data_IF_311246200611
#
_entry.id   IF_311246200611
#
_cell.length_a   1.000
_cell.length_b   1.000
_cell.length_c   1.000
_cell.angle_alpha   90.00
_cell.angle_beta   90.00
_cell.angle_gamma   90.00
#
_symmetry.space_group_name_H-M   'P 1'
#
loop_
_entity.id
_entity.type
_entity.pdbx_description
1 polymer ?
#
# COMPACT_ATOMS: atom_id res chain seq x y z
N UNK A 1 10.97 -4.47 17.18
CA UNK A 1 10.44 -4.17 15.81
C UNK A 1 9.60 -4.90 15.65
N UNK A 2 8.18 -4.56 15.48
CA UNK A 2 7.24 -5.54 14.91
C UNK A 2 7.57 -6.22 13.19
N UNK A 3 7.60 -7.60 13.72
CA UNK A 3 7.71 -8.54 12.11
C UNK A 3 6.26 -8.86 11.90
N UNK A 4 6.28 -8.97 10.78
CA UNK A 4 5.47 -9.05 9.58
C UNK A 4 6.19 -11.01 9.70
N UNK A 5 4.93 -11.81 10.07
CA UNK A 5 4.71 -13.02 10.05
C UNK A 5 5.41 -13.43 8.47
N UNK A 6 5.96 -14.85 8.10
CA UNK A 6 6.67 -14.87 6.98
C UNK A 6 5.73 -15.45 5.98
N UNK A 7 6.13 -13.89 4.90
CA UNK A 7 5.21 -13.29 3.81
C UNK A 7 4.63 -14.26 2.97
N UNK A 8 5.45 -15.78 3.12
CA UNK A 8 5.31 -16.63 2.12
C UNK A 8 4.50 -17.83 3.08
N UNK A 9 2.71 -18.37 2.49
CA UNK A 9 2.21 -18.85 3.17
C UNK A 9 1.50 -18.78 4.15
N UNK A 10 1.05 -17.50 4.40
CA UNK A 10 0.13 -16.70 5.14
C UNK A 10 -1.15 -17.23 4.94
N UNK A 11 -2.01 -17.79 4.35
CA UNK A 11 -2.84 -18.09 3.57
C UNK A 11 -3.11 -19.69 3.70
N UNK A 12 -2.17 -20.63 4.13
CA UNK A 12 -1.90 -22.05 4.69
C UNK A 12 -1.75 -21.83 5.84
N UNK A 13 -0.74 -21.33 6.67
CA UNK A 13 -0.62 -20.82 7.67
C UNK A 13 -1.84 -19.92 8.89
N UNK A 14 -2.39 -20.58 9.56
CA UNK A 14 -3.35 -19.82 10.36
C UNK A 14 -2.76 -19.15 11.48
N UNK A 15 -1.71 -19.38 12.34
CA UNK A 15 -0.98 -18.32 13.22
C UNK A 15 -0.29 -17.63 12.12
N UNK A 16 0.23 -17.27 11.14
CA UNK A 16 0.75 -16.42 10.44
C UNK A 16 0.11 -15.43 9.80
N UNK A 17 -1.15 -15.68 8.84
CA UNK A 17 -2.24 -15.31 8.84
C UNK A 17 -3.22 -14.04 10.04
N UNK A 18 -3.28 -14.67 10.95
CA UNK A 18 -3.75 -13.73 12.55
C UNK A 18 -2.94 -13.07 12.37
N UNK A 19 -1.13 -13.23 13.04
CA UNK A 19 -0.32 -12.65 12.97
C UNK A 19 -0.14 -11.53 12.12
N UNK A 20 -0.45 -11.31 11.12
CA UNK A 20 -0.44 -10.21 10.06
C UNK A 20 -1.77 -9.69 9.42
N UNK A 21 -3.22 -10.01 10.57
CA UNK A 21 -3.96 -9.29 10.19
C UNK A 21 -3.83 -8.24 11.28
N UNK A 22 -3.35 -8.81 12.67
CA UNK A 22 -3.14 -7.81 13.75
C UNK A 22 -2.07 -6.95 13.80
N UNK A 23 -1.02 -7.10 12.67
CA UNK A 23 -0.12 -6.40 12.27
C UNK A 23 -1.02 -5.30 11.51
N UNK A 24 -1.79 -5.58 10.48
CA UNK A 24 -2.36 -3.70 9.86
C UNK A 24 -3.11 -3.79 10.78
N UNK A 25 -3.78 -4.24 11.42
CA UNK A 25 -4.96 -3.49 12.48
C UNK A 25 -4.42 -2.51 13.19
N UNK A 26 -3.09 -2.94 13.50
CA UNK A 26 -2.66 -2.31 14.83
C UNK A 26 -1.93 -0.95 13.76
N UNK A 27 -1.31 -1.52 12.91
CA UNK A 27 -0.80 -0.02 11.73
C UNK A 27 -1.95 0.59 11.65
N UNK A 28 -3.21 0.63 11.55
CA UNK A 28 -4.36 1.47 10.98
C UNK A 28 -4.83 1.79 12.21
N UNK A 29 -4.48 1.25 13.65
CA UNK A 29 -4.40 2.52 14.95
C UNK A 29 -3.51 3.37 14.79
N UNK A 30 -2.05 2.98 14.51
CA UNK A 30 -1.04 4.25 15.01
C UNK A 30 -1.46 4.95 14.18
N UNK A 31 -2.09 5.17 12.80
CA UNK A 31 -2.06 6.18 11.79
C UNK A 31 -3.27 7.03 12.45
N UNK A 32 -4.22 6.01 13.35
CA UNK A 32 -5.10 7.03 13.90
C UNK A 32 -5.68 6.68 15.02
N UNK A 33 -6.21 6.98 16.39
CA UNK A 33 -6.64 5.98 17.28
C UNK A 33 -7.78 6.79 17.00
N UNK A 34 -8.69 7.21 16.40
CA UNK A 34 -10.05 7.90 16.21
C UNK A 34 -10.91 6.25 15.77
N UNK A 35 -11.75 6.38 16.62
CA UNK A 35 -12.64 5.11 16.75
C UNK A 35 -13.15 4.72 14.74
N UNK A 36 -13.29 3.38 15.03
CA UNK A 36 -13.02 2.78 13.78
C UNK A 36 -13.72 1.04 13.77
N UNK A 37 -14.75 0.88 13.15
CA UNK A 37 -15.48 -0.35 13.11
C UNK A 37 -14.55 -1.36 12.06
N UNK A 38 -14.71 -2.46 11.86
CA UNK A 38 -14.57 -3.32 10.70
C UNK A 38 -15.40 -3.25 9.61
N UNK A 39 -14.81 -2.91 8.35
CA UNK A 39 -15.93 -2.26 7.73
C UNK A 39 -15.88 -3.39 6.65
N UNK A 40 -14.85 -4.58 6.32
CA UNK A 40 -15.04 -6.05 5.19
C UNK A 40 -15.45 -6.87 6.56
N UNK A 41 -16.14 -7.57 6.09
CA UNK A 41 -16.12 -8.78 7.10
C UNK A 41 -15.49 -10.06 6.06
N UNK A 42 -14.54 -10.72 7.16
CA UNK A 42 -13.57 -12.00 6.88
C UNK A 42 -14.32 -13.09 7.55
N UNK A 43 -15.67 -13.10 7.75
CA UNK A 43 -16.13 -14.13 8.42
C UNK A 43 -17.72 -15.16 7.32
N UNK A 44 -17.39 -16.12 7.11
CA UNK A 44 -18.86 -16.58 6.87
C UNK A 44 -20.25 -16.61 7.76
N UNK A 45 -21.07 -17.05 7.21
CA UNK A 45 -22.20 -16.89 8.16
C UNK A 45 -22.18 -17.92 9.24
N UNK A 46 -21.48 -18.71 9.10
CA UNK A 46 -21.21 -19.73 10.52
C UNK A 46 -19.97 -19.21 11.48
N UNK A 47 -19.76 -17.78 11.07
CA UNK A 47 -18.28 -17.57 12.25
C UNK A 47 -16.95 -17.74 11.46
N UNK A 48 -16.67 -18.73 10.80
CA UNK A 48 -15.22 -19.25 10.48
C UNK A 48 -14.85 -17.89 9.54
N UNK A 49 -13.43 -17.27 9.41
CA UNK A 49 -12.59 -16.54 9.17
C UNK A 49 -12.63 -17.07 7.65
N UNK A 50 -12.08 -16.45 6.78
CA UNK A 50 -12.12 -16.57 5.21
C UNK A 50 -10.03 -16.39 5.18
N UNK A 51 -9.69 -17.39 5.36
CA UNK A 51 -8.36 -17.04 4.64
C UNK A 51 -7.36 -16.57 4.09
N UNK A 52 -8.11 -15.61 2.79
CA UNK A 52 -7.60 -15.29 1.61
C UNK A 52 -7.24 -14.14 1.21
N UNK A 53 -6.90 -13.30 2.91
CA UNK A 53 -5.99 -11.73 2.60
C UNK A 53 -6.39 -10.85 1.85
N UNK A 54 -8.00 -10.64 1.81
CA UNK A 54 -8.93 -9.66 0.86
C UNK A 54 -10.09 -9.50 2.05
N UNK A 55 -10.29 -8.62 3.00
CA UNK A 55 -9.34 -7.86 3.34
C UNK A 55 -8.39 -8.50 4.31
N UNK A 56 -7.05 -8.74 4.40
CA UNK A 56 -6.59 -9.30 5.76
C UNK A 56 -6.59 -8.05 7.26
N UNK A 57 -6.71 -6.74 6.72
CA UNK A 57 -7.68 -5.71 7.56
C UNK A 57 -8.46 -4.71 6.99
N UNK A 58 -9.38 -4.02 7.70
CA UNK A 58 -10.40 -3.26 7.17
C UNK A 58 -11.00 -1.98 8.15
N UNK A 59 -10.84 -0.98 8.08
CA UNK A 59 -11.25 0.13 8.88
C UNK A 59 -12.62 1.26 8.25
N UNK A 60 -13.68 1.33 9.16
CA UNK A 60 -14.61 2.31 8.63
C UNK A 60 -14.68 3.28 9.65
N UNK A 61 -14.02 4.67 9.26
CA UNK A 61 -13.92 5.80 10.13
C UNK A 61 -15.91 6.36 9.65
N UNK A 62 -16.46 6.16 10.24
CA UNK A 62 -17.94 6.28 10.01
C UNK A 62 -17.70 8.23 9.87
N UNK A 63 -17.22 8.76 11.05
CA UNK A 63 -17.18 10.47 11.05
C UNK A 63 -16.97 11.01 9.91
N UNK A 64 -15.46 10.55 9.77
CA UNK A 64 -15.30 11.10 7.92
C UNK A 64 -15.42 10.48 6.50
N UNK A 65 -16.45 9.30 6.49
CA UNK A 65 -17.37 8.99 5.47
C UNK A 65 -16.29 8.37 4.47
N UNK A 66 -15.22 7.88 5.39
CA UNK A 66 -13.79 7.06 4.58
C UNK A 66 -13.42 5.14 5.39
N UNK A 67 -13.47 4.76 4.63
CA UNK A 67 -12.90 3.39 4.61
C UNK A 67 -11.60 2.71 4.19
N UNK A 68 -11.10 1.88 4.65
CA UNK A 68 -9.85 1.52 4.42
C UNK A 68 -10.20 0.02 4.46
N UNK A 69 -9.15 -0.72 3.10
CA UNK A 69 -9.19 -1.89 2.96
C UNK A 69 -8.62 -2.33 2.57
N UNK A 70 -6.96 -3.34 3.32
CA UNK A 70 -6.18 -4.01 3.33
C UNK A 70 -5.62 -5.09 2.80
N UNK A 71 -5.08 -4.98 1.32
CA UNK A 71 -5.31 -7.06 1.10
C UNK A 71 -3.88 -7.08 0.77
N UNK A 72 -3.86 -8.18 1.08
CA UNK A 72 -2.14 -8.49 1.37
C UNK A 72 -2.03 -9.73 0.44
N UNK A 73 -1.49 -9.76 -0.78
CA UNK A 73 -1.10 -10.62 -1.72
C UNK A 73 0.40 -11.26 -1.36
N UNK A 74 0.87 -12.83 -2.10
CA UNK A 74 2.27 -13.02 -1.65
C UNK A 74 3.14 -12.23 -2.66
N UNK A 75 4.61 -12.35 -2.03
CA UNK A 75 5.56 -11.72 -2.66
C UNK A 75 5.83 -12.15 -4.14
N UNK A 76 5.57 -11.21 -5.23
CA UNK A 76 5.59 -11.46 -6.35
C UNK A 76 6.93 -10.26 -6.87
N UNK A 77 8.39 -10.81 -7.23
CA UNK A 77 9.35 -9.99 -7.60
C UNK A 77 9.01 -9.00 -9.32
N UNK A 78 7.91 -9.91 -9.82
CA UNK A 78 7.69 -9.12 -11.09
C UNK A 78 6.83 -8.26 -11.15
N UNK A 79 6.26 -8.10 -9.97
CA UNK A 79 4.94 -7.08 -9.45
C UNK A 79 5.29 -6.22 -8.78
N UNK A 80 4.65 -4.86 -8.68
CA UNK A 80 5.34 -3.71 -7.65
C UNK A 80 4.54 -3.94 -6.38
N UNK A 81 5.08 -3.85 -5.44
CA UNK A 81 4.64 -3.97 -3.53
C UNK A 81 3.47 -3.30 -3.41
N UNK A 82 3.30 -2.33 -3.86
CA UNK A 82 1.90 -1.66 -3.67
C UNK A 82 1.09 -0.83 -4.42
N UNK A 83 0.17 -0.86 -4.65
CA UNK A 83 -1.14 -0.68 -5.62
C UNK A 83 -2.08 -0.33 -4.50
N UNK A 84 -2.60 1.30 -4.65
CA UNK A 84 -3.65 1.77 -4.24
C UNK A 84 -4.78 2.09 -5.34
N UNK A 85 -5.79 2.57 -4.79
CA UNK A 85 -6.94 2.89 -5.57
C UNK A 85 -8.16 3.35 -4.85
N UNK A 86 -8.68 4.05 -4.99
CA UNK A 86 -10.07 4.49 -4.20
C UNK A 86 -11.44 3.77 -5.18
N UNK A 87 -12.26 3.77 -4.36
CA UNK A 87 -13.73 3.32 -4.96
C UNK A 87 -14.55 4.27 -4.03
N UNK A 88 -15.53 4.63 -4.98
CA UNK A 88 -17.37 4.70 -4.12
C UNK A 88 -18.01 3.39 -3.41
N UNK A 89 -18.39 3.51 -2.44
CA UNK A 89 -19.14 2.24 -1.83
C UNK A 89 -20.66 3.43 -1.43
N UNK A 90 -21.42 2.75 -1.53
CA UNK A 90 -22.71 2.85 -0.73
C UNK A 90 -23.19 2.07 0.36
N UNK A 91 -23.43 3.11 1.49
CA UNK A 91 -23.20 2.03 2.97
C UNK A 91 -24.60 2.64 3.83
N UNK A 92 -25.84 2.54 4.20
CA UNK A 92 -26.36 2.91 4.75
C UNK A 92 -27.26 4.28 4.63
N UNK A 93 -27.46 4.29 3.19
CA UNK A 93 -27.38 5.72 2.42
C UNK A 93 -26.48 6.51 1.79
N UNK A 94 -25.47 6.36 3.06
CA UNK A 94 -24.51 7.66 2.60
C UNK A 94 -23.44 6.96 1.47
N UNK A 95 -22.63 7.85 0.67
CA UNK A 95 -21.68 7.54 -0.08
C UNK A 95 -20.07 7.32 0.95
N UNK A 96 -19.45 6.17 1.03
CA UNK A 96 -18.17 6.32 1.61
C UNK A 96 -17.25 5.99 0.46
N UNK A 97 -16.34 7.18 0.92
CA UNK A 97 -15.10 6.91 -0.05
C UNK A 97 -13.84 6.00 0.63
N UNK A 98 -13.78 5.15 -0.37
CA UNK A 98 -12.66 3.63 0.47
C UNK A 98 -11.60 3.87 -0.36
N UNK A 99 -10.14 3.77 0.34
CA UNK A 99 -8.69 3.81 -0.27
C UNK A 99 -8.44 1.93 -0.03
N UNK A 100 -8.51 1.63 -1.02
CA UNK A 100 -8.00 0.16 -1.49
C UNK A 100 -6.39 -0.04 -1.04
N UNK A 101 -6.05 -0.35 -0.81
CA UNK A 101 -4.26 -0.56 -0.49
C UNK A 101 -4.16 -2.25 -0.71
N UNK A 102 -3.59 -2.54 -2.22
CA UNK A 102 -2.95 -3.66 -2.79
C UNK A 102 -1.27 -3.86 -2.17
N UNK A 103 -1.27 -4.63 -1.22
CA UNK A 103 0.00 -4.80 -0.34
C UNK A 103 0.82 -6.35 -0.72
N UNK A 104 2.24 -6.21 -1.28
CA UNK A 104 3.23 -7.33 -1.09
C UNK A 104 3.58 -7.04 0.15
N UNK A 105 4.12 -7.89 0.79
CA UNK A 105 4.74 -7.66 2.55
C UNK A 105 6.19 -7.43 2.58
N UNK A 106 6.46 -6.37 2.72
CA UNK A 106 8.28 -6.20 2.61
C UNK A 106 8.49 -4.80 3.34
N UNK A 107 9.35 -4.98 4.15
CA UNK A 107 9.82 -3.78 5.02
C UNK A 107 10.05 -2.33 4.47
N UNK A 108 10.31 -2.34 3.47
CA UNK A 108 10.28 -0.81 2.81
C UNK A 108 8.76 -0.13 1.95
N UNK A 109 7.91 -1.46 2.23
CA UNK A 109 6.31 -1.20 2.03
C UNK A 109 5.64 -0.75 3.30
N UNK A 110 5.93 -0.64 4.47
CA UNK A 110 5.14 -0.93 5.80
C UNK A 110 5.58 1.07 6.06
N UNK A 111 6.17 1.53 5.67
CA UNK A 111 6.39 3.66 5.64
C UNK A 111 5.77 4.12 5.13
N UNK A 112 5.49 3.00 3.33
CA UNK A 112 4.83 3.66 2.29
C UNK A 112 3.54 3.47 2.71
N UNK A 113 2.70 2.22 3.57
CA UNK A 113 1.42 2.12 3.76
C UNK A 113 1.44 3.23 4.79
N UNK A 114 1.89 3.52 6.26
CA UNK A 114 1.85 4.66 6.73
C UNK A 114 1.65 6.31 5.76
N UNK A 115 2.42 6.20 5.21
CA UNK A 115 2.39 7.84 4.20
C UNK A 115 1.16 7.49 3.58
N UNK A 116 0.76 6.91 2.79
CA UNK A 116 -0.51 6.84 2.53
C UNK A 116 -1.74 6.93 3.19
N UNK A 117 -2.46 6.04 3.99
CA UNK A 117 -3.33 5.77 5.18
C UNK A 117 -3.26 7.18 5.95
N UNK A 118 -2.17 7.92 5.90
CA UNK A 118 -1.71 9.50 6.78
C UNK A 118 -2.41 10.40 5.54
N UNK A 119 -2.41 10.20 4.96
CA UNK A 119 -2.47 11.01 3.70
C UNK A 119 -4.14 11.16 3.32
N UNK A 120 -4.45 9.60 3.36
CA UNK A 120 -5.58 9.49 2.66
C UNK A 120 -6.86 10.42 4.10
N UNK A 121 -6.59 9.30 5.58
CA UNK A 121 -7.39 10.01 6.46
C UNK A 121 -7.64 11.33 6.88
N UNK A 122 -6.35 12.32 6.96
CA UNK A 122 -6.30 13.78 6.86
C UNK A 122 -6.76 14.83 6.01
N UNK A 123 -6.61 14.23 5.00
CA UNK A 123 -6.62 14.85 3.76
C UNK A 123 -8.18 15.26 3.59
N UNK A 124 -9.32 15.90 3.80
CA UNK A 124 -10.33 15.96 2.94
C UNK A 124 -10.95 16.16 1.70
N UNK A 125 -9.73 17.20 0.83
CA UNK A 125 -10.53 17.46 -0.27
C UNK A 125 -9.70 15.92 -1.33
N UNK A 126 -11.22 15.81 -1.39
CA UNK A 126 -11.10 14.13 -2.34
C UNK A 126 -10.41 14.33 -3.79
N UNK A 127 -10.06 15.54 -4.13
CA UNK A 127 -9.46 15.88 -5.49
C UNK A 127 -8.35 15.77 -5.16
N UNK A 128 -7.65 16.30 -4.38
CA UNK A 128 -6.05 15.66 -3.64
C UNK A 128 -6.05 14.44 -3.47
N UNK A 129 -6.81 13.71 -2.63
CA UNK A 129 -6.80 12.22 -2.27
C UNK A 129 -6.44 11.72 -4.31
N UNK A 130 -7.52 11.74 -4.62
CA UNK A 130 -7.48 11.25 -6.30
C UNK A 130 -6.07 11.71 -7.01
N UNK A 131 -5.32 12.64 -7.05
CA UNK A 131 -4.44 13.63 -7.51
C UNK A 131 -3.16 12.60 -6.75
N UNK A 132 -3.24 12.42 -5.57
CA UNK A 132 -2.13 11.39 -4.84
C UNK A 132 -2.31 10.58 -5.24
N UNK A 133 -3.27 9.22 -5.66
CA UNK A 133 -3.24 8.20 -5.75
C UNK A 133 -2.70 7.60 -7.53
N UNK A 134 -3.34 8.51 -8.05
CA UNK A 134 -2.78 8.71 -9.41
C UNK A 134 -0.92 8.78 -9.55
N UNK A 135 -0.78 9.92 -8.84
CA UNK A 135 0.94 10.22 -8.67
C UNK A 135 1.40 9.07 -8.28
N UNK A 136 0.93 8.15 -6.98
CA UNK A 136 1.57 7.40 -6.21
C UNK A 136 1.64 6.12 -7.41
N UNK A 137 0.61 5.67 -7.51
CA UNK A 137 0.54 4.73 -8.77
C UNK A 137 1.58 5.07 -9.83
N UNK A 138 1.62 6.17 -10.10
CA UNK A 138 2.41 6.65 -11.91
C UNK A 138 3.84 6.39 -10.93
N UNK A 139 3.89 7.13 -10.16
CA UNK A 139 5.79 6.85 -9.49
C UNK A 139 5.86 5.58 -9.35
N UNK A 140 5.20 4.61 -8.88
CA UNK A 140 5.62 3.25 -8.38
C UNK A 140 5.54 1.94 -9.94
N UNK A 141 5.08 2.75 -10.72
CA UNK A 141 4.77 1.78 -12.32
C UNK A 141 6.20 2.47 -12.88
N UNK A 142 6.64 3.50 -12.84
CA UNK A 142 8.21 4.18 -13.16
C UNK A 142 9.23 3.18 -12.44
N UNK A 143 9.13 2.99 -11.29
CA UNK A 143 9.76 2.64 -10.16
C UNK A 143 10.13 0.95 -10.72
N UNK A 144 9.32 0.34 -10.60
CA UNK A 144 8.95 -1.05 -10.96
C UNK A 144 9.64 -1.45 -12.73
N UNK A 145 9.18 -0.36 -13.88
CA UNK A 145 10.13 -0.92 -15.37
C UNK A 145 12.01 -0.11 -15.40
N UNK A 146 11.78 0.88 -14.11
CA UNK A 146 13.56 1.08 -13.89
C UNK A 146 14.06 -0.15 -13.77
N UNK A 147 13.52 -0.73 -12.37
CA UNK A 147 14.12 -2.14 -11.76
C UNK A 147 14.13 -3.06 -12.61
N UNK A 148 13.04 -3.27 -13.64
CA UNK A 148 12.90 -4.69 -14.57
C UNK A 148 14.44 -4.68 -15.69
N UNK A 149 14.36 -3.03 -16.03
CA UNK A 149 15.47 -2.67 -16.99
C UNK A 149 16.65 -2.92 -16.14
N UNK A 150 17.28 -2.35 -14.86
CA UNK A 150 18.32 -2.72 -14.47
C UNK A 150 18.48 -4.12 -14.29
N UNK A 151 17.73 -4.86 -13.84
CA UNK A 151 17.83 -6.49 -13.22
C UNK A 151 18.66 -7.29 -14.95
N UNK A 152 17.94 -6.62 -16.14
CA UNK A 152 17.71 -7.37 -17.59
C UNK A 152 19.34 -6.81 -17.76
N UNK A 153 19.53 -5.21 -17.71
CA UNK A 153 21.16 -4.93 -17.73
C UNK A 153 22.16 -6.04 -16.63
N UNK A 154 21.76 -6.19 -16.05
CA UNK A 154 22.89 -6.94 -14.96
C UNK A 154 23.17 -8.47 -15.44
N UNK A 155 22.09 -8.66 -16.39
CA UNK A 155 22.41 -10.04 -16.42
C UNK A 155 23.24 -9.86 -17.86
N UNK A 156 23.18 -8.88 -18.64
CA UNK A 156 24.09 -8.91 -19.97
C UNK A 156 25.45 -8.42 -19.52
N UNK A 157 25.72 -7.45 -18.83
CA UNK A 157 26.63 -6.95 -18.59
C UNK A 157 27.04 -6.01 -17.33
N UNK A 158 27.53 -6.76 -15.81
CA UNK A 158 27.62 -6.19 -14.98
C UNK A 158 27.85 -4.77 -14.80
N UNK A 159 29.23 -4.91 -15.51
CA UNK A 159 30.22 -2.89 -15.77
C UNK A 159 29.25 -2.44 -16.41
N UNK A 160 28.82 -2.42 -16.82
CA UNK A 160 28.10 -1.26 -17.44
C UNK A 160 26.51 -0.75 -17.28
N UNK A 161 26.34 -1.74 -16.01
CA UNK A 161 25.08 -1.19 -15.08
C UNK A 161 25.06 -0.29 -13.91
N UNK A 162 26.54 -0.16 -13.50
CA UNK A 162 27.17 1.03 -12.58
C UNK A 162 26.79 2.53 -12.80
N UNK A 163 27.27 2.39 -14.13
CA UNK A 163 26.94 4.22 -15.01
C UNK A 163 25.99 4.50 -14.89
N UNK A 164 24.65 3.40 -15.77
CA UNK A 164 23.20 3.90 -15.84
C UNK A 164 22.71 4.33 -14.42
N UNK A 165 22.88 3.04 -13.10
CA UNK A 165 22.14 3.60 -12.34
C UNK A 165 22.89 4.64 -11.24
N UNK A 166 23.81 5.24 -11.85
CA UNK A 166 24.30 6.63 -11.36
C UNK A 166 23.64 7.74 -12.28
N UNK A 167 23.60 7.94 -13.71
CA UNK A 167 22.95 8.65 -14.16
C UNK A 167 21.51 8.73 -13.51
N UNK A 168 20.90 7.83 -13.81
CA UNK A 168 19.35 7.61 -13.15
C UNK A 168 19.44 8.16 -11.66
N UNK A 169 20.20 7.58 -10.68
CA UNK A 169 20.42 8.47 -9.60
C UNK A 169 20.01 9.98 -9.92
N UNK A 170 21.08 10.67 -10.12
CA UNK A 170 21.57 12.09 -10.41
C UNK A 170 20.17 12.54 -11.11
N UNK A 171 19.76 11.80 -12.38
CA UNK A 171 18.44 12.34 -12.83
C UNK A 171 17.13 12.67 -12.04
N UNK A 172 16.97 11.49 -11.36
CA UNK A 172 15.57 11.41 -9.87
C UNK A 172 15.89 12.48 -8.93
N UNK A 173 17.31 12.27 -8.23
CA UNK A 173 17.71 13.81 -7.98
C UNK A 173 17.78 15.30 -8.01
N UNK A 174 17.80 15.29 -9.56
CA UNK A 174 17.64 16.66 -10.02
C UNK A 174 16.35 17.16 -10.25
N UNK A 175 15.43 15.94 -10.42
CA UNK A 175 14.16 15.80 -10.73
C UNK A 175 13.21 16.19 -9.68
N UNK A 176 13.86 15.47 -8.44
CA UNK A 176 13.24 16.19 -6.96
C UNK A 176 13.47 17.19 -6.60
N UNK A 177 14.95 17.81 -7.04
CA UNK A 177 14.99 19.03 -6.74
C UNK A 177 14.32 20.30 -7.23
N UNK A 178 13.91 20.15 -8.50
CA UNK A 178 13.22 20.96 -9.45
C UNK A 178 11.74 20.95 -8.75
N UNK A 179 11.28 20.36 -8.41
CA UNK A 179 9.92 20.44 -7.77
C UNK A 179 9.97 20.72 -6.61
N UNK A 180 10.88 20.92 -6.02
CA UNK A 180 10.99 21.56 -4.27
C UNK A 180 10.78 23.14 -4.80
N UNK A 181 11.95 23.55 -5.57
CA UNK A 181 11.93 24.81 -6.04
C UNK A 181 10.51 25.55 -6.89
N UNK A 182 9.81 24.58 -7.13
CA UNK A 182 8.19 25.19 -8.01
C UNK A 182 7.12 25.46 -6.93
N UNK A 183 7.61 25.11 -5.61
CA UNK A 183 6.76 24.71 -4.44
C UNK A 183 6.56 25.69 -3.14
N UNK A 184 7.62 26.81 -3.85
CA UNK A 184 7.91 28.30 -2.71
C UNK A 184 7.40 29.53 -3.40
#
# INVERSE_FOLDING_TARGET
MRTLSKYENFLVDEEAYFANRQFWNDTIDEVSPEPHEQWVTTQFANGVDFLDGNPIASALYKQWGKAIRIVQVANDNSAFPIRIWLDFVEYQETKILELVVLVQPRDEVYQRVIEVLTFFLFQSDSKKISKYVRAFNAFNRRAASLKQSVDAMRSISPVATNDLIKSTIETIYNQGLKRKKQST
#
